data_IF_793230895159
#
_entry.id   IF_793230895159
#
_cell.length_a   1.000
_cell.length_b   1.000
_cell.length_c   1.000
_cell.angle_alpha   90.00
_cell.angle_beta   90.00
_cell.angle_gamma   90.00
#
_symmetry.space_group_name_H-M   'P 1'
#
loop_
_entity.id
_entity.type
_entity.pdbx_description
1 polymer ?
#
# COMPACT_ATOMS: atom_id res chain seq x y z
N UNK A 1 66.59 38.93 -18.69
CA UNK A 1 66.78 37.67 -18.56
C UNK A 1 65.58 37.67 -16.93
N UNK A 2 64.37 36.96 -17.58
CA UNK A 2 63.25 37.29 -16.50
C UNK A 2 63.00 35.91 -16.37
N UNK A 3 63.28 35.33 -15.12
CA UNK A 3 62.61 34.19 -14.08
C UNK A 3 61.34 34.03 -14.19
N UNK A 4 61.14 33.28 -14.90
CA UNK A 4 59.32 32.61 -14.77
C UNK A 4 59.00 31.61 -13.19
N UNK A 5 58.67 32.25 -12.36
CA UNK A 5 58.43 32.09 -10.86
C UNK A 5 57.72 31.04 -11.49
N UNK A 6 57.64 29.52 -11.38
CA UNK A 6 56.50 28.47 -11.77
C UNK A 6 56.04 28.25 -10.09
N UNK A 7 54.70 28.80 -10.06
CA UNK A 7 53.45 28.46 -9.19
C UNK A 7 53.77 27.26 -9.23
N UNK A 8 53.57 26.44 -7.72
CA UNK A 8 53.54 25.03 -7.33
C UNK A 8 51.94 24.78 -7.95
N UNK A 9 51.30 23.78 -8.48
CA UNK A 9 50.15 23.22 -8.38
C UNK A 9 49.84 22.79 -7.45
N UNK A 10 48.71 23.45 -7.41
CA UNK A 10 48.27 22.87 -5.97
C UNK A 10 47.56 21.42 -5.75
N UNK A 11 47.56 20.61 -5.17
CA UNK A 11 47.27 19.36 -5.35
C UNK A 11 45.42 18.91 -4.82
N UNK A 12 45.25 18.29 -5.82
CA UNK A 12 43.79 18.22 -5.37
C UNK A 12 43.41 17.50 -4.48
N UNK A 13 43.98 16.87 -3.96
CA UNK A 13 43.80 15.82 -2.89
C UNK A 13 42.65 16.52 -1.86
N UNK A 14 42.64 17.18 -1.71
CA UNK A 14 41.81 17.41 0.28
C UNK A 14 40.32 17.66 -0.66
N UNK A 15 39.95 17.78 -2.05
CA UNK A 15 38.71 17.65 -2.26
C UNK A 15 38.23 16.33 -2.50
N UNK A 16 39.08 15.48 -2.49
CA UNK A 16 38.63 13.86 -3.25
C UNK A 16 38.05 13.47 -1.36
N UNK A 17 39.04 13.61 -0.24
CA UNK A 17 38.91 13.42 0.90
C UNK A 17 37.79 13.86 1.34
N UNK A 18 37.04 14.62 1.34
CA UNK A 18 35.89 15.34 1.49
C UNK A 18 34.84 14.53 1.32
N UNK A 19 34.84 14.13 -0.52
CA UNK A 19 33.77 13.92 -0.98
C UNK A 19 33.77 12.50 -1.08
N UNK A 20 34.84 11.52 -0.41
CA UNK A 20 34.56 10.25 0.18
C UNK A 20 33.87 10.06 1.36
N UNK A 21 34.37 11.13 2.30
CA UNK A 21 33.78 10.74 3.87
C UNK A 21 32.12 11.43 3.50
N UNK A 22 31.61 12.80 2.91
CA UNK A 22 30.24 12.99 2.80
C UNK A 22 29.98 11.85 1.76
N UNK A 23 30.10 10.64 0.66
CA UNK A 23 29.71 9.99 0.45
C UNK A 23 29.31 8.78 1.39
N UNK A 24 30.29 8.43 2.26
CA UNK A 24 30.60 7.23 3.46
C UNK A 24 29.34 7.80 4.64
N UNK A 25 29.18 8.93 5.14
CA UNK A 25 28.42 9.59 5.91
C UNK A 25 27.21 9.45 5.29
N UNK A 26 26.70 9.77 3.74
CA UNK A 26 25.15 9.89 3.14
C UNK A 26 25.21 8.17 2.73
N UNK A 27 25.62 7.13 2.85
CA UNK A 27 25.41 6.04 2.97
C UNK A 27 25.06 5.33 3.88
N UNK A 28 25.94 5.41 5.06
CA UNK A 28 25.33 5.18 6.87
C UNK A 28 24.16 5.82 6.89
N UNK A 29 23.60 6.88 6.21
CA UNK A 29 22.33 7.79 6.79
C UNK A 29 21.21 6.69 5.98
N UNK A 30 21.45 6.47 4.91
CA UNK A 30 21.07 5.72 3.77
C UNK A 30 20.77 4.39 4.62
N UNK A 31 21.62 3.64 4.55
CA UNK A 31 21.47 2.46 5.32
C UNK A 31 20.05 2.19 6.91
N UNK A 32 20.53 3.41 7.31
CA UNK A 32 20.14 2.93 8.62
C UNK A 32 18.56 3.57 7.95
N UNK A 33 18.04 4.59 7.30
CA UNK A 33 17.03 4.67 7.15
C UNK A 33 16.04 3.82 6.47
N UNK A 34 17.01 2.92 5.05
CA UNK A 34 16.25 1.92 5.05
C UNK A 34 16.14 0.43 6.00
N UNK A 35 16.97 0.47 6.89
CA UNK A 35 16.47 -0.66 8.11
C UNK A 35 15.47 0.12 8.59
N UNK A 36 15.27 1.03 8.92
CA UNK A 36 14.23 1.51 9.89
C UNK A 36 12.91 1.19 9.35
N UNK A 37 12.94 1.60 7.80
CA UNK A 37 12.14 1.49 7.17
C UNK A 37 11.43 -0.47 6.88
N UNK A 38 12.42 -1.05 6.65
CA UNK A 38 12.27 -2.27 6.83
C UNK A 38 12.00 -2.56 8.03
N UNK A 39 12.44 -2.51 9.03
CA UNK A 39 11.80 -2.67 10.71
C UNK A 39 9.86 -2.20 10.47
N UNK A 40 9.67 -0.99 10.46
CA UNK A 40 8.38 -0.37 10.01
C UNK A 40 7.62 -1.57 9.64
N UNK A 41 7.78 -1.81 8.05
CA UNK A 41 6.90 -3.00 7.55
C UNK A 41 7.17 -3.95 8.10
N UNK A 42 8.26 -5.04 8.48
CA UNK A 42 8.24 -6.24 8.81
C UNK A 42 7.66 -6.48 10.75
N UNK A 43 7.47 -5.58 10.73
CA UNK A 43 6.62 -5.57 12.19
C UNK A 43 4.99 -4.88 12.59
N UNK A 44 4.15 -5.34 13.51
CA UNK A 44 3.07 -5.51 13.49
C UNK A 44 2.66 -3.78 13.76
N UNK A 45 3.64 -3.31 14.46
CA UNK A 45 3.06 -1.91 15.05
C UNK A 45 3.42 -0.91 14.36
N UNK A 46 4.59 -1.41 13.79
CA UNK A 46 5.18 -0.58 12.12
C UNK A 46 4.19 -0.39 11.14
N UNK A 47 3.84 -1.55 11.01
CA UNK A 47 2.84 -2.04 10.01
C UNK A 47 1.21 -1.16 9.84
N UNK A 48 0.77 -1.13 11.38
CA UNK A 48 0.08 -0.30 11.87
C UNK A 48 0.17 0.85 11.48
N UNK A 49 1.38 1.92 12.17
CA UNK A 49 0.84 3.10 11.89
C UNK A 49 1.33 3.37 10.91
N UNK A 50 1.84 2.57 9.17
CA UNK A 50 1.91 3.16 8.12
C UNK A 50 0.75 3.12 7.51
N UNK A 51 -0.33 1.70 7.51
CA UNK A 51 -1.55 2.15 7.45
C UNK A 51 -2.64 2.75 7.96
N UNK A 52 -2.27 3.33 9.18
CA UNK A 52 -3.20 4.68 9.97
C UNK A 52 -3.11 5.35 9.22
N UNK A 53 -1.54 6.00 9.03
CA UNK A 53 -1.55 6.79 8.43
C UNK A 53 -1.84 7.37 6.96
N UNK A 54 -1.19 6.27 5.71
CA UNK A 54 -2.16 6.27 4.69
C UNK A 54 -3.65 6.37 4.52
N UNK A 55 -4.37 5.87 6.07
CA UNK A 55 -6.12 5.39 5.53
C UNK A 55 -6.31 6.78 6.55
N UNK A 56 -5.65 7.38 7.39
CA UNK A 56 -6.35 8.51 7.70
C UNK A 56 -6.85 10.08 7.02
N UNK A 57 -5.88 9.59 5.51
CA UNK A 57 -6.33 10.55 4.37
C UNK A 57 -7.60 10.14 3.73
N UNK A 58 -7.96 9.33 3.81
CA UNK A 58 -9.33 8.32 3.00
C UNK A 58 -10.54 8.43 4.05
N UNK A 59 -11.43 9.44 3.65
CA UNK A 59 -12.26 9.17 5.08
C UNK A 59 -13.37 8.39 4.61
N UNK A 60 -13.21 7.52 3.43
CA UNK A 60 -14.19 6.84 2.87
C UNK A 60 -14.19 5.26 3.48
N UNK A 61 -12.92 4.73 4.30
CA UNK A 61 -12.30 3.90 4.86
C UNK A 61 -12.57 3.34 6.25
N UNK A 62 -13.38 2.85 6.77
CA UNK A 62 -13.25 2.37 8.50
C UNK A 62 -12.54 1.08 8.32
N UNK A 63 -11.31 0.90 9.09
CA UNK A 63 -11.52 -0.90 9.42
C UNK A 63 -10.56 -0.82 10.78
N UNK A 64 -10.51 -2.16 11.37
CA UNK A 64 -9.95 -2.71 12.46
C UNK A 64 -8.81 -3.35 12.08
N UNK A 65 -7.81 -2.67 12.83
CA UNK A 65 -6.37 -3.78 12.18
C UNK A 65 -6.20 -5.03 13.51
N UNK A 66 -6.63 -6.45 13.08
CA UNK A 66 -6.07 -6.90 14.20
C UNK A 66 -4.69 -7.73 13.76
N UNK A 67 -4.11 -7.78 13.32
CA UNK A 67 -2.25 -8.42 13.21
C UNK A 67 -1.96 -8.66 11.93
N UNK A 68 -1.28 -9.05 11.60
CA UNK A 68 0.07 -9.38 10.49
C UNK A 68 1.20 -8.32 10.27
N UNK A 69 1.89 -8.10 9.13
CA UNK A 69 2.50 -7.23 8.76
C UNK A 69 2.71 -7.12 7.49
N UNK A 70 2.91 -5.75 6.53
CA UNK A 70 2.76 -5.65 5.45
C UNK A 70 3.61 -6.39 4.36
N UNK A 71 4.71 -6.72 4.86
CA UNK A 71 6.13 -7.76 4.14
C UNK A 71 5.07 -9.36 3.98
N UNK A 72 4.12 -9.72 4.97
CA UNK A 72 3.37 -11.12 4.97
C UNK A 72 1.89 -11.22 4.60
N UNK A 73 1.37 -9.96 5.36
CA UNK A 73 -0.03 -9.90 5.38
C UNK A 73 -0.44 -9.03 5.96
N UNK A 74 -1.53 -8.80 5.86
CA UNK A 74 -2.16 -8.02 7.30
C UNK A 74 -3.57 -8.09 7.29
N UNK A 75 -4.13 -8.57 8.80
CA UNK A 75 -5.34 -9.06 9.31
C UNK A 75 -6.29 -7.99 9.20
N UNK A 76 -7.51 -7.81 8.77
CA UNK A 76 -8.24 -6.42 9.10
C UNK A 76 -9.62 -7.04 9.49
N UNK A 77 -10.39 -6.49 10.46
CA UNK A 77 -11.86 -6.66 10.98
C UNK A 77 -12.41 -5.54 10.28
N UNK A 78 -13.72 -5.91 10.70
CA UNK A 78 -14.90 -4.84 10.60
C UNK A 78 -14.63 -3.49 9.05
N UNK A 79 -14.29 -3.44 8.35
CA UNK A 79 -14.13 -2.96 7.08
C UNK A 79 -15.21 -2.36 6.11
N UNK A 80 -15.24 -1.15 6.08
CA UNK A 80 -16.24 -0.64 6.10
C UNK A 80 -15.90 0.35 4.69
N UNK A 81 -16.25 0.42 3.33
CA UNK A 81 -15.77 1.05 2.73
C UNK A 81 -17.26 1.71 2.19
N UNK A 82 -17.40 3.50 2.05
CA UNK A 82 -18.25 4.07 2.07
C UNK A 82 -18.04 4.96 0.84
N UNK A 83 -18.96 4.26 -0.49
CA UNK A 83 -19.09 4.94 -1.59
C UNK A 83 -20.20 5.91 -1.86
N UNK A 84 -20.23 6.91 -2.98
CA UNK A 84 -21.91 7.68 -3.38
C UNK A 84 -23.18 6.88 -3.22
N UNK A 85 -23.15 5.36 -3.97
CA UNK A 85 -23.76 5.03 -4.29
C UNK A 85 -23.96 3.57 -3.93
N UNK A 86 -22.76 2.93 -2.67
CA UNK A 86 -22.41 2.15 -2.49
C UNK A 86 -21.98 1.73 -1.31
N UNK A 87 -22.02 0.87 -0.43
CA UNK A 87 -21.07 0.68 0.81
C UNK A 87 -20.85 -0.66 0.68
N UNK A 88 -20.07 -1.02 1.24
CA UNK A 88 -18.62 -2.11 0.83
C UNK A 88 -18.75 -2.62 2.73
N UNK A 89 -19.31 -3.74 3.18
CA UNK A 89 -18.66 -4.09 4.18
C UNK A 89 -17.80 -5.60 4.28
N UNK A 90 -17.01 -5.49 5.09
CA UNK A 90 -16.17 -7.03 5.20
C UNK A 90 -15.83 -7.34 7.21
N UNK A 91 -16.46 -8.55 7.25
CA UNK A 91 -16.23 -9.08 8.58
C UNK A 91 -14.96 -9.09 8.93
N UNK A 92 -14.47 -9.77 7.97
CA UNK A 92 -12.55 -10.38 8.34
C UNK A 92 -12.12 -10.14 6.85
N UNK A 93 -10.75 -9.78 6.69
CA UNK A 93 -10.18 -10.15 5.83
C UNK A 93 -8.86 -10.43 6.11
N UNK A 94 -8.38 -11.33 5.11
CA UNK A 94 -6.45 -11.08 5.24
C UNK A 94 -6.03 -11.10 3.44
N UNK A 95 -5.10 -10.10 3.93
CA UNK A 95 -4.61 -9.66 2.61
C UNK A 95 -2.86 -9.80 2.37
N UNK A 96 -2.34 -10.71 1.61
CA UNK A 96 -1.28 -10.54 1.19
C UNK A 96 -0.51 -9.81 0.56
N UNK A 97 0.28 -8.78 0.61
CA UNK A 97 0.75 -7.95 -0.43
C UNK A 97 2.02 -8.58 -0.71
N UNK A 98 2.13 -8.51 -2.27
CA UNK A 98 3.15 -8.34 -3.20
C UNK A 98 4.28 -7.16 -3.47
N UNK A 99 5.11 -7.26 -2.87
CA UNK A 99 5.92 -5.90 -2.62
C UNK A 99 6.58 -5.77 -4.24
N UNK A 100 7.31 -6.66 -4.61
CA UNK A 100 7.55 -6.98 -5.58
C UNK A 100 7.35 -5.60 -7.20
N UNK A 101 5.68 -5.91 -7.04
CA UNK A 101 4.96 -5.20 -8.43
C UNK A 101 4.79 -3.23 -7.81
N UNK A 102 5.15 -2.84 -6.30
CA UNK A 102 5.06 -1.89 -5.91
C UNK A 102 6.13 -1.12 -7.14
N UNK A 103 7.22 -1.42 -7.22
CA UNK A 103 8.62 -1.13 -8.23
C UNK A 103 7.83 -0.76 -9.39
N UNK A 104 6.37 -1.37 -10.02
CA UNK A 104 5.74 -1.47 -11.65
C UNK A 104 4.86 -0.44 -10.98
N UNK A 105 4.57 -0.10 -9.84
CA UNK A 105 3.48 1.30 -9.55
C UNK A 105 2.26 -0.18 -9.96
N UNK A 106 2.30 -1.50 -9.62
CA UNK A 106 0.54 -2.08 -9.44
C UNK A 106 0.82 -2.93 -8.13
N UNK A 107 -0.66 -2.43 -7.79
CA UNK A 107 -0.67 -3.46 -6.41
C UNK A 107 -0.80 -4.62 -6.59
N UNK A 108 0.08 -5.40 -6.39
CA UNK A 108 0.03 -7.10 -6.57
C UNK A 108 -0.57 -7.90 -5.40
N UNK A 109 -1.73 -8.39 -5.04
CA UNK A 109 -2.39 -9.44 -3.64
C UNK A 109 -1.42 -10.66 -4.22
N UNK A 110 -1.20 -11.36 -3.29
CA UNK A 110 -0.82 -12.85 -3.19
C UNK A 110 -1.80 -13.50 -2.83
N UNK A 111 -2.82 -13.26 -1.91
CA UNK A 111 -3.96 -13.56 -1.25
C UNK A 111 -4.71 -12.56 -1.21
N UNK A 112 -6.12 -12.99 -1.09
CA UNK A 112 -7.26 -11.89 -0.21
C UNK A 112 -8.30 -13.27 -0.01
N UNK A 113 -7.97 -13.15 1.33
CA UNK A 113 -9.36 -14.23 1.89
C UNK A 113 -10.28 -13.49 2.58
N UNK A 114 -11.70 -13.46 2.49
CA UNK A 114 -12.51 -12.57 2.51
C UNK A 114 -13.61 -13.24 2.91
N UNK A 115 -14.03 -12.83 4.35
CA UNK A 115 -15.27 -13.17 4.70
C UNK A 115 -16.63 -12.21 5.27
N UNK A 116 -17.76 -12.78 5.12
CA UNK A 116 -18.35 -11.90 5.10
C UNK A 116 -18.85 -10.88 4.45
N UNK A 117 -18.26 -11.08 2.92
CA UNK A 117 -18.79 -9.27 1.90
C UNK A 117 -19.90 -9.56 1.75
N UNK A 118 -20.63 -7.97 2.15
CA UNK A 118 -21.74 -7.61 2.43
C UNK A 118 -21.58 -6.03 1.25
N UNK A 119 -22.00 -6.01 0.22
CA UNK A 119 -22.36 -5.20 -0.64
C UNK A 119 -23.85 -4.87 -0.81
N UNK A 120 -23.90 -3.47 -0.41
CA UNK A 120 -25.54 -2.83 -0.46
C UNK A 120 -25.11 -1.58 -1.41
N UNK A 121 -25.56 -1.62 -2.70
CA UNK A 121 -26.44 -0.73 -3.30
C UNK A 121 -27.29 0.56 -3.38
N UNK A 122 -27.63 1.76 -3.35
CA UNK A 122 -28.38 2.41 -2.99
C UNK A 122 -28.65 3.37 -4.44
N UNK A 123 -27.85 2.76 -5.18
CA UNK A 123 -28.43 3.16 -6.76
C UNK A 123 -29.79 2.45 -7.08
N UNK A 124 -30.65 3.61 -7.55
CA UNK A 124 -31.71 3.13 -8.40
C UNK A 124 -31.82 2.16 -9.51
N UNK A 125 -32.55 1.04 -9.42
CA UNK A 125 -32.61 0.15 -10.54
C UNK A 125 -32.80 0.71 -11.69
N UNK A 126 -31.69 0.96 -12.47
CA UNK A 126 -32.03 1.76 -13.97
C UNK A 126 -32.14 0.14 -14.99
N UNK A 127 -32.17 -0.55 -14.51
CA UNK A 127 -32.43 -2.60 -15.45
C UNK A 127 -30.87 -2.51 -15.90
N UNK A 128 -29.99 -1.66 -16.10
CA UNK A 128 -28.47 -1.85 -16.48
C UNK A 128 -27.69 -2.56 -15.38
N UNK A 129 -27.28 -4.13 -15.67
CA UNK A 129 -25.79 -4.12 -14.91
C UNK A 129 -25.14 -3.39 -14.46
N UNK A 130 -24.79 -4.06 -13.62
CA UNK A 130 -23.93 -2.80 -13.00
C UNK A 130 -22.57 -3.28 -13.01
N UNK A 131 -21.64 -2.06 -13.64
CA UNK A 131 -20.49 -2.11 -14.41
C UNK A 131 -19.27 -1.36 -13.46
N UNK A 132 -18.70 -2.71 -12.91
CA UNK A 132 -17.57 -2.60 -12.38
C UNK A 132 -16.17 -2.05 -12.87
N UNK A 133 -16.40 -1.69 -13.81
CA UNK A 133 -15.60 -0.92 -15.01
C UNK A 133 -15.60 1.02 -15.07
N UNK A 134 -16.11 1.53 -14.04
CA UNK A 134 -16.39 2.50 -13.64
C UNK A 134 -15.64 2.86 -12.04
N UNK A 135 -15.35 1.51 -11.86
CA UNK A 135 -14.11 1.99 -10.71
C UNK A 135 -12.83 2.18 -10.98
N UNK A 136 -12.09 3.77 -11.20
CA UNK A 136 -11.13 4.01 -11.72
C UNK A 136 -10.06 4.36 -10.86
N UNK A 137 -8.94 2.85 -10.41
CA UNK A 137 -7.88 2.78 -9.49
C UNK A 137 -7.37 4.13 -9.79
N UNK A 138 -6.37 4.19 -9.13
CA UNK A 138 -5.13 5.18 -9.62
C UNK A 138 -4.38 4.18 -9.73
N UNK A 139 -3.88 2.49 -10.17
CA UNK A 139 -3.02 2.00 -10.17
C UNK A 139 -3.69 0.44 -10.72
N UNK A 140 -2.95 -0.29 -11.10
CA UNK A 140 -3.21 -1.28 -11.44
C UNK A 140 -2.82 -2.73 -10.47
N UNK A 141 -4.47 -2.93 -9.78
CA UNK A 141 -4.29 -4.26 -9.22
C UNK A 141 -4.67 -5.49 -9.70
N UNK A 142 -3.82 -6.14 -9.41
CA UNK A 142 -3.53 -7.66 -9.53
C UNK A 142 -3.83 -8.27 -8.63
N UNK A 143 -4.87 -9.46 -8.33
CA UNK A 143 -4.79 -10.18 -6.82
C UNK A 143 -4.57 -11.88 -8.08
N UNK A 144 -3.53 -12.32 -7.38
CA UNK A 144 -3.21 -13.79 -7.79
C UNK A 144 -4.77 -15.36 -7.04
N UNK A 145 -4.92 -14.82 -5.90
CA UNK A 145 -5.98 -15.40 -5.15
C UNK A 145 -6.81 -14.59 -4.42
N UNK A 146 -8.23 -14.89 -4.96
CA UNK A 146 -9.32 -14.46 -3.53
C UNK A 146 -9.82 -15.37 -3.92
N UNK A 147 -10.65 -15.48 -2.18
CA UNK A 147 -11.65 -16.37 -1.67
C UNK A 147 -12.89 -15.51 -0.67
N UNK A 148 -14.03 -15.75 -1.26
CA UNK A 148 -14.55 -15.29 -0.55
C UNK A 148 -15.68 -16.40 0.21
N UNK A 149 -16.00 -15.91 1.39
CA UNK A 149 -16.51 -17.15 2.17
C UNK A 149 -18.31 -17.41 1.76
N UNK A 150 -18.55 -15.97 2.16
CA UNK A 150 -19.95 -15.50 2.04
C UNK A 150 -20.53 -14.19 1.25
N UNK A 151 -20.93 -14.36 0.01
CA UNK A 151 -21.38 -12.62 -0.61
C UNK A 151 -22.52 -12.60 -0.40
N UNK A 152 -22.74 -11.79 0.06
CA UNK A 152 -24.64 -10.64 0.31
C UNK A 152 -24.54 -9.60 -0.34
N UNK A 153 -25.41 -9.74 -1.66
CA UNK A 153 -25.75 -8.52 -2.24
C UNK A 153 -27.05 -8.21 -2.10
N UNK A 154 -27.04 -6.82 -1.61
CA UNK A 154 -28.54 -5.99 -1.35
C UNK A 154 -28.77 -4.61 -2.00
N UNK A 155 -29.37 -4.53 -3.01
CA UNK A 155 -30.25 -3.88 -3.54
C UNK A 155 -31.28 -3.12 -3.93
N UNK A 156 -31.42 -1.81 -3.65
CA UNK A 156 -33.01 -1.07 -3.11
C UNK A 156 -34.25 -1.93 -3.72
N UNK A 157 -34.38 -3.56 -3.32
CA UNK A 157 -35.35 -4.20 -3.70
C UNK A 157 -35.33 -5.20 -3.87
N UNK A 158 -33.85 -5.84 -3.80
CA UNK A 158 -33.36 -7.13 -4.10
C UNK A 158 -33.02 -7.61 -3.20
N UNK A 159 -33.21 -9.31 -2.28
CA UNK A 159 -32.00 -9.40 -1.69
C UNK A 159 -31.50 -10.84 -2.10
N UNK A 160 -30.25 -11.00 -2.49
CA UNK A 160 -29.88 -12.25 -2.79
C UNK A 160 -28.19 -12.82 -1.96
N UNK A 161 -28.57 -13.98 -1.45
CA UNK A 161 -27.60 -14.46 -0.67
C UNK A 161 -26.62 -15.88 -1.30
N UNK A 162 -25.51 -16.02 -1.40
CA UNK A 162 -24.88 -16.83 -2.27
C UNK A 162 -24.03 -17.43 -0.98
N UNK A 163 -24.36 -18.65 -0.55
CA UNK A 163 -23.30 -19.76 0.41
C UNK A 163 -22.64 -20.64 -0.54
N UNK A 164 -21.14 -20.44 -0.42
CA UNK A 164 -20.60 -22.11 -1.21
C UNK A 164 -20.44 -23.19 0.03
#
# INVERSE_FOLDING_TARGET
MGEFEQQPAQKPEKKRRILRSVLFTFGIILLFLVSALTIMVSTDRGSKFLLDRVMERQQIIRYEYEGGNLLNGIILRNILVKLKELDIKIDHADIGLGWRALINKEVHLSHADVENLQIISYAKPTGEPFKFSEIKLPFILRVNEANVDHLRIQTSGTHVDFND
#
